data_IF_589355041919
#
_entry.id   IF_589355041919
#
_cell.length_a   1.000
_cell.length_b   1.000
_cell.length_c   1.000
_cell.angle_alpha   90.00
_cell.angle_beta   90.00
_cell.angle_gamma   90.00
#
_symmetry.space_group_name_H-M   'P 1'
#
loop_
_entity.id
_entity.type
_entity.pdbx_description
1 polymer ?
#
# COMPACT_ATOMS: atom_id res chain seq x y z
N UNK A 1 8.62 1.14 6.28
CA UNK A 1 8.67 0.04 5.38
C UNK A 1 7.11 -0.40 5.35
N UNK A 2 6.55 -0.77 3.80
CA UNK A 2 5.11 -1.17 3.94
C UNK A 2 5.10 -2.37 3.79
N UNK A 3 5.33 -2.85 5.08
CA UNK A 3 5.19 -4.85 5.28
C UNK A 3 4.09 -5.12 5.59
N UNK A 4 2.97 -4.43 5.85
CA UNK A 4 1.80 -4.62 6.26
C UNK A 4 1.03 -4.60 4.77
N UNK A 5 1.18 -4.45 3.56
CA UNK A 5 0.80 -3.99 2.10
C UNK A 5 1.47 -5.58 1.69
N UNK A 6 2.75 -5.86 1.94
CA UNK A 6 3.69 -6.59 1.16
C UNK A 6 2.87 -7.81 1.92
N UNK A 7 2.78 -8.31 3.13
CA UNK A 7 2.10 -9.57 3.80
C UNK A 7 0.58 -9.34 3.66
N UNK A 8 0.00 -8.63 3.12
CA UNK A 8 -1.39 -8.74 2.83
C UNK A 8 -1.40 -8.84 1.31
N UNK A 9 -0.94 -8.47 0.61
CA UNK A 9 -0.86 -8.84 -0.96
C UNK A 9 -0.45 -11.09 -0.78
N UNK A 10 1.04 -10.97 -0.48
CA UNK A 10 1.23 -12.20 -0.29
C UNK A 10 0.46 -13.41 0.52
N UNK A 11 -0.82 -12.57 1.58
CA UNK A 11 -1.95 -13.75 2.06
C UNK A 11 -2.80 -13.82 0.82
N UNK A 12 -3.40 -12.66 0.56
CA UNK A 12 -4.69 -12.69 -0.50
C UNK A 12 -4.04 -12.68 -1.57
N UNK A 13 -3.22 -12.97 -2.42
CA UNK A 13 -3.11 -13.39 -4.07
C UNK A 13 -3.35 -14.67 -4.81
N UNK A 14 -3.69 -15.40 -3.99
CA UNK A 14 -4.48 -16.82 -3.97
C UNK A 14 -6.36 -16.25 -4.31
N UNK A 15 -6.50 -15.65 -3.72
CA UNK A 15 -8.33 -15.13 -3.17
C UNK A 15 -8.45 -14.72 -5.17
N UNK A 16 -7.86 -14.11 -5.91
CA UNK A 16 -7.53 -13.43 -6.66
C UNK A 16 -7.28 -12.27 -7.23
N UNK A 17 -7.77 -11.39 -7.96
CA UNK A 17 -7.52 -10.12 -8.52
C UNK A 17 -7.68 -9.08 -7.48
N UNK A 18 -6.27 -8.40 -7.06
CA UNK A 18 -6.18 -7.51 -5.59
C UNK A 18 -6.29 -5.91 -6.75
N UNK A 19 -7.41 -5.33 -5.87
CA UNK A 19 -7.59 -4.36 -6.14
C UNK A 19 -7.11 -2.79 -5.52
N UNK A 20 -6.04 -2.19 -6.04
CA UNK A 20 -5.44 -1.28 -5.42
C UNK A 20 -5.76 0.30 -5.53
N UNK A 21 -6.04 0.82 -5.05
CA UNK A 21 -6.28 2.33 -4.73
C UNK A 21 -5.59 3.18 -3.93
N UNK A 22 -5.22 4.32 -4.27
CA UNK A 22 -4.66 5.70 -3.24
C UNK A 22 -5.56 7.26 -3.81
N UNK A 23 -5.95 7.19 -2.39
CA UNK A 23 -6.44 8.81 -2.19
C UNK A 23 -5.95 10.23 -2.80
N UNK A 24 -6.04 10.90 -3.43
CA UNK A 24 -5.34 12.07 -3.87
C UNK A 24 -4.58 12.50 -2.61
N UNK A 25 -2.95 13.26 -2.89
CA UNK A 25 -2.11 13.54 -1.69
C UNK A 25 -2.73 14.99 -1.27
N UNK A 26 -2.60 15.26 -0.10
CA UNK A 26 -2.80 16.25 0.83
C UNK A 26 -1.41 16.62 2.01
N UNK A 27 -1.42 17.70 2.31
CA UNK A 27 -0.58 18.03 3.35
C UNK A 27 -0.40 17.20 4.41
N UNK A 28 -1.38 16.19 4.52
CA UNK A 28 -1.41 15.03 5.95
C UNK A 28 -1.23 14.11 5.66
N UNK A 29 -1.10 13.82 4.55
CA UNK A 29 -0.77 12.16 3.41
C UNK A 29 -1.94 11.85 2.63
N UNK A 30 -2.10 10.80 2.08
CA UNK A 30 -3.14 9.79 1.59
C UNK A 30 -3.49 8.80 2.08
N UNK A 31 -4.38 8.37 1.72
CA UNK A 31 -5.09 6.71 1.72
C UNK A 31 -4.82 5.67 1.20
N UNK A 32 -3.97 4.86 1.05
CA UNK A 32 -3.64 3.58 0.07
C UNK A 32 -5.00 2.29 0.54
N UNK A 33 -5.49 1.84 -0.40
CA UNK A 33 -6.43 0.94 -0.08
C UNK A 33 -6.09 -0.31 -0.84
N UNK A 34 -6.14 -1.62 -0.47
CA UNK A 34 -6.34 -2.78 -1.54
C UNK A 34 -7.52 -3.23 -0.88
N UNK A 35 -8.22 -4.05 -2.17
CA UNK A 35 -9.23 -4.40 -1.90
C UNK A 35 -9.08 -5.86 -2.50
N UNK A 36 -9.67 -7.26 -1.56
CA UNK A 36 -9.78 -8.74 -2.14
C UNK A 36 -10.50 -9.23 -2.53
N UNK A 37 -11.58 -9.63 -3.40
CA UNK A 37 -12.91 -10.59 -3.58
C UNK A 37 -13.42 -11.35 -2.24
N UNK A 38 -12.18 -11.92 -1.45
CA UNK A 38 -12.77 -12.38 -0.01
C UNK A 38 -13.85 -11.15 0.63
N UNK A 39 -13.65 -10.02 0.18
CA UNK A 39 -14.40 -8.82 0.72
C UNK A 39 -13.63 -8.17 2.17
N UNK A 40 -12.06 -8.81 2.28
CA UNK A 40 -11.27 -7.82 3.09
C UNK A 40 -10.53 -6.63 2.51
N UNK A 41 -10.70 -5.42 2.87
CA UNK A 41 -9.79 -4.25 2.79
C UNK A 41 -8.36 -3.61 3.61
N UNK A 42 -7.45 -3.97 3.04
CA UNK A 42 -6.08 -3.08 3.60
C UNK A 42 -6.42 -1.41 3.53
N UNK A 43 -6.54 -0.70 4.41
CA UNK A 43 -6.38 0.34 4.61
C UNK A 43 -5.31 1.05 5.37
N UNK A 44 -4.38 2.09 4.63
CA UNK A 44 -2.97 2.51 4.80
C UNK A 44 -2.65 3.56 4.83
N UNK A 45 -2.92 4.77 5.79
CA UNK A 45 -2.45 6.21 5.82
C UNK A 45 -1.34 6.27 5.82
N UNK A 46 -0.60 7.24 4.61
CA UNK A 46 0.54 7.22 4.31
C UNK A 46 1.04 8.84 4.40
N UNK A 47 1.59 8.91 5.37
CA UNK A 47 1.97 10.42 5.35
C UNK A 47 3.72 11.05 4.38
N UNK A 48 3.85 11.52 4.16
CA UNK A 48 4.65 12.35 3.20
C UNK A 48 6.48 11.79 3.22
N UNK A 49 6.58 11.43 5.03
CA UNK A 49 7.77 10.78 5.50
C UNK A 49 7.62 9.50 4.89
N UNK A 50 6.77 8.97 5.28
CA UNK A 50 6.12 7.57 4.47
C UNK A 50 6.69 7.32 3.43
N UNK A 51 6.38 7.89 2.38
CA UNK A 51 6.47 7.93 1.60
C UNK A 51 8.08 7.96 0.65
N UNK A 52 8.26 8.93 1.09
CA UNK A 52 9.79 9.50 0.59
C UNK A 52 10.77 8.68 1.12
N UNK A 53 10.83 7.53 2.56
CA UNK A 53 11.38 6.80 3.04
C UNK A 53 10.96 5.87 2.12
N UNK A 54 10.05 5.34 1.43
CA UNK A 54 9.90 4.29 0.50
C UNK A 54 10.70 4.87 -1.09
N UNK A 55 10.35 5.51 -1.38
CA UNK A 55 11.50 6.39 -2.98
C UNK A 55 12.38 6.37 -2.88
N UNK A 56 13.10 6.81 -1.64
CA UNK A 56 14.60 5.97 -1.09
C UNK A 56 14.72 4.41 -1.38
N UNK A 57 14.41 4.15 -0.69
CA UNK A 57 14.67 2.40 -0.67
C UNK A 57 14.16 2.04 -2.27
N UNK A 58 13.45 2.55 -3.04
CA UNK A 58 13.61 1.84 -4.47
C UNK A 58 14.47 2.44 -4.87
N UNK A 59 15.06 3.77 -4.59
CA UNK A 59 16.18 4.11 -5.82
C UNK A 59 17.65 3.49 -5.07
N UNK A 60 17.16 2.51 -3.76
CA UNK A 60 18.70 2.37 -3.51
C UNK A 60 18.59 0.37 -4.22
N UNK A 61 17.63 0.26 -4.67
CA UNK A 61 17.39 -1.45 -5.57
C UNK A 61 18.26 -1.43 -6.89
N UNK A 62 19.48 -1.06 -6.95
CA UNK A 62 19.87 -0.86 -8.22
C UNK A 62 20.97 -2.37 -8.53
#
# INVERSE_FOLDING_TARGET
MFTDLTAFVQDHQAHGKLVGGASEPGPQGYLVTVACPCGVVLERWVTELDAAADLLRLAGRN
#
